data_IF_052163651894
#
_entry.id   IF_052163651894
#
_cell.length_a   1.000
_cell.length_b   1.000
_cell.length_c   1.000
_cell.angle_alpha   90.00
_cell.angle_beta   90.00
_cell.angle_gamma   90.00
#
_symmetry.space_group_name_H-M   'P 1'
#
loop_
_entity.id
_entity.type
_entity.pdbx_description
1 polymer ?
#
# COMPACT_ATOMS: atom_id res chain seq x y z
N UNK A 1 6.21 -9.01 -0.97
CA UNK A 1 4.92 -9.35 -0.74
C UNK A 1 4.10 -7.62 -0.27
N UNK A 2 2.94 -7.37 -0.62
CA UNK A 2 1.88 -6.57 0.07
C UNK A 2 1.05 -7.39 1.01
N UNK A 3 1.19 -7.34 2.21
CA UNK A 3 0.53 -7.66 3.55
C UNK A 3 -1.21 -7.72 3.16
N UNK A 4 -1.54 -6.89 1.94
CA UNK A 4 -3.05 -6.24 2.20
C UNK A 4 -3.32 -6.45 0.93
N UNK A 5 -3.90 -7.26 -0.19
CA UNK A 5 -4.42 -7.07 -1.10
C UNK A 5 -6.10 -6.67 -0.45
N UNK A 6 -6.44 -5.54 -1.70
CA UNK A 6 -7.49 -5.19 -1.53
C UNK A 6 -8.51 -4.96 -2.40
N UNK A 7 -9.91 -4.84 -1.56
CA UNK A 7 -11.18 -4.81 -2.43
C UNK A 7 -11.47 -3.09 -3.13
N UNK A 8 -11.17 -3.33 -4.43
CA UNK A 8 -11.43 -2.22 -5.20
C UNK A 8 -12.48 -2.65 -6.61
N UNK A 9 -12.75 -1.24 -7.01
CA UNK A 9 -13.81 -1.75 -8.26
C UNK A 9 -12.89 -2.27 -9.03
N UNK A 10 -11.55 -2.36 -9.95
CA UNK A 10 -11.09 -2.39 -10.62
C UNK A 10 -9.95 -3.66 -10.25
N UNK A 11 -10.43 -4.48 -8.88
CA UNK A 11 -9.70 -5.48 -8.12
C UNK A 11 -9.89 -6.82 -8.32
N UNK A 12 -9.32 -8.03 -8.05
CA UNK A 12 -10.10 -9.25 -8.15
C UNK A 12 -11.42 -9.65 -7.27
N UNK A 13 -11.26 -8.93 -5.79
CA UNK A 13 -12.23 -9.25 -5.00
C UNK A 13 -12.74 -7.81 -5.31
N UNK A 14 -14.41 -7.33 -5.67
CA UNK A 14 -14.65 -6.49 -5.98
C UNK A 14 -15.41 -5.95 -4.31
N UNK A 15 -15.30 -5.13 -4.33
CA UNK A 15 -15.89 -3.70 -3.00
C UNK A 15 -17.82 -3.61 -3.68
N UNK A 16 -17.92 -4.09 -4.75
CA UNK A 16 -19.32 -3.48 -4.84
C UNK A 16 -19.43 -4.00 -6.56
N UNK A 17 -20.57 -3.85 -7.21
CA UNK A 17 -20.95 -4.33 -8.66
C UNK A 17 -21.33 -3.10 -9.57
N UNK A 18 -20.60 -3.74 -10.40
CA UNK A 18 -20.93 -2.84 -12.12
C UNK A 18 -22.07 -2.75 -12.48
N UNK A 19 -22.64 -1.74 -12.70
CA UNK A 19 -24.06 -2.09 -13.52
C UNK A 19 -24.13 -0.95 -14.66
N UNK A 20 -24.66 -1.40 -16.11
CA UNK A 20 -24.28 -3.19 -16.38
C UNK A 20 -22.66 -4.11 -16.13
N UNK A 21 -23.26 -5.17 -16.08
CA UNK A 21 -21.94 -5.62 -15.60
C UNK A 21 -21.10 -5.71 -16.56
N UNK A 22 -19.79 -5.29 -16.63
CA UNK A 22 -18.79 -5.35 -18.11
C UNK A 22 -18.17 -6.38 -18.00
N UNK A 23 -17.74 -6.27 -19.25
CA UNK A 23 -17.16 -7.82 -20.21
C UNK A 23 -15.78 -7.88 -19.81
N UNK A 24 -15.23 -9.13 -19.03
CA UNK A 24 -13.60 -8.55 -18.72
C UNK A 24 -12.37 -9.34 -19.95
N UNK A 25 -11.35 -9.41 -19.77
CA UNK A 25 -10.70 -8.34 -18.93
C UNK A 25 -11.02 -6.93 -18.69
N UNK A 26 -10.93 -6.19 -17.89
CA UNK A 26 -10.98 -4.82 -17.73
C UNK A 26 -9.92 -4.35 -18.00
N UNK A 27 -9.67 -3.23 -18.64
CA UNK A 27 -8.11 -2.81 -18.82
C UNK A 27 -8.83 -1.09 -18.54
N UNK A 28 -8.18 0.17 -17.70
CA UNK A 28 -8.33 1.20 -17.20
C UNK A 28 -6.83 2.29 -17.65
N UNK A 29 -6.89 2.92 -18.67
CA UNK A 29 -5.88 3.97 -19.20
C UNK A 29 -6.70 5.14 -18.95
N UNK A 30 -5.59 6.05 -18.07
CA UNK A 30 -6.09 7.33 -18.20
C UNK A 30 -4.39 8.57 -18.16
N UNK A 31 -4.33 9.47 -18.85
CA UNK A 31 -3.65 10.51 -18.29
C UNK A 31 -2.77 10.65 -16.80
N UNK A 32 -1.81 10.68 -16.64
CA UNK A 32 -1.19 10.50 -15.64
C UNK A 32 -0.28 11.96 -15.78
N UNK A 33 -0.55 13.38 -15.64
CA UNK A 33 -0.42 14.43 -15.57
C UNK A 33 1.13 14.92 -15.01
N UNK A 34 1.63 14.33 -14.01
CA UNK A 34 2.70 13.87 -13.32
C UNK A 34 4.25 14.10 -14.01
N UNK A 35 5.36 14.68 -13.95
CA UNK A 35 6.49 13.93 -14.15
C UNK A 35 6.96 13.01 -13.89
N UNK A 36 7.26 12.08 -14.69
CA UNK A 36 7.62 11.02 -14.60
C UNK A 36 9.30 10.77 -15.34
N UNK A 37 10.42 9.95 -13.92
CA UNK A 37 11.56 10.19 -14.75
C UNK A 37 11.92 8.64 -14.37
N UNK A 38 12.98 8.47 -15.16
CA UNK A 38 14.01 7.25 -15.01
C UNK A 38 14.96 7.14 -15.45
N UNK A 39 16.06 6.24 -13.99
CA UNK A 39 17.68 6.54 -14.17
C UNK A 39 18.27 5.42 -14.17
N UNK A 40 19.11 5.36 -15.13
CA UNK A 40 20.24 4.28 -15.28
C UNK A 40 21.39 4.19 -15.37
N UNK A 41 22.20 3.89 -15.06
CA UNK A 41 23.52 4.00 -14.50
C UNK A 41 24.26 5.63 -14.36
N UNK A 42 23.37 6.04 -13.55
CA UNK A 42 23.74 7.17 -13.02
C UNK A 42 22.72 8.38 -14.09
N UNK A 43 22.59 7.84 -15.39
CA UNK A 43 21.91 8.75 -16.28
C UNK A 43 20.28 8.74 -16.84
N UNK A 44 19.51 9.89 -16.40
CA UNK A 44 18.16 9.85 -16.94
C UNK A 44 17.97 9.82 -18.39
N UNK A 45 17.24 8.39 -17.97
CA UNK A 45 16.85 7.79 -19.28
C UNK A 45 15.48 8.18 -20.05
N UNK A 46 14.45 8.50 -19.22
CA UNK A 46 12.94 8.35 -19.39
C UNK A 46 13.18 10.28 -18.30
N UNK A 47 11.93 11.09 -18.94
CA UNK A 47 11.85 12.54 -18.58
C UNK A 47 10.45 13.07 -19.09
N UNK A 48 9.39 12.51 -18.75
CA UNK A 48 7.51 13.16 -19.25
C UNK A 48 6.80 13.35 -18.13
N UNK A 49 6.28 14.00 -19.23
CA UNK A 49 4.85 14.53 -18.21
C UNK A 49 3.98 13.63 -19.17
N UNK A 50 4.25 12.91 -20.22
CA UNK A 50 2.95 11.99 -21.70
C UNK A 50 3.19 10.80 -21.07
N UNK A 51 3.26 10.82 -19.79
CA UNK A 51 2.92 8.94 -19.35
C UNK A 51 1.37 8.99 -19.30
N UNK A 52 1.36 7.57 -19.26
CA UNK A 52 -0.57 6.62 -18.83
C UNK A 52 0.29 5.98 -17.83
N UNK A 53 -1.19 6.24 -16.78
CA UNK A 53 -1.59 4.96 -15.57
C UNK A 53 -2.42 4.17 -16.48
N UNK A 54 -1.68 2.67 -16.40
CA UNK A 54 -2.32 1.82 -16.75
C UNK A 54 -3.02 0.92 -15.74
N UNK A 55 -4.27 0.27 -14.99
CA UNK A 55 -5.01 -0.55 -14.52
C UNK A 55 -5.79 -1.51 -14.83
N UNK A 56 -5.13 -2.36 -14.24
CA UNK A 56 -5.11 -4.07 -14.88
C UNK A 56 -5.81 -4.90 -13.57
N UNK A 57 -7.09 -5.28 -13.82
CA UNK A 57 -7.57 -6.04 -12.59
C UNK A 57 -6.57 -7.10 -12.09
N UNK A 58 -6.59 -7.07 -10.91
CA UNK A 58 -5.33 -8.19 -10.07
C UNK A 58 -4.11 -7.97 -10.27
N UNK A 59 -3.19 -6.57 -11.36
CA UNK A 59 -2.40 -6.46 -11.18
C UNK A 59 -1.70 -5.19 -10.65
N UNK A 60 -0.50 -5.10 -10.24
CA UNK A 60 0.13 -3.78 -9.90
C UNK A 60 -0.10 -2.43 -11.04
N UNK A 61 -0.15 -1.40 -10.74
CA UNK A 61 0.00 -0.27 -11.47
C UNK A 61 0.99 -0.29 -12.42
N UNK A 62 1.31 0.42 -13.75
CA UNK A 62 2.06 0.45 -14.13
C UNK A 62 2.04 1.56 -15.49
N UNK A 63 3.14 2.12 -15.48
CA UNK A 63 3.42 3.44 -16.33
C UNK A 63 3.57 3.25 -17.81
N UNK A 64 3.17 3.90 -18.61
CA UNK A 64 3.38 3.71 -20.25
C UNK A 64 4.04 4.99 -20.99
N UNK A 65 4.09 5.04 -21.90
CA UNK A 65 5.37 6.21 -22.17
C UNK A 65 5.06 5.82 -23.79
N UNK A 66 5.01 7.79 -24.49
CA UNK A 66 5.41 7.25 -25.46
C UNK A 66 6.57 6.87 -26.30
N UNK A 67 5.80 5.77 -27.44
CA UNK A 67 7.19 4.92 -28.22
C UNK A 67 8.91 5.93 -28.03
N UNK A 68 8.75 7.05 -27.97
CA UNK A 68 9.65 7.74 -28.36
C UNK A 68 10.56 8.47 -27.26
N UNK A 69 10.05 7.95 -26.14
CA UNK A 69 10.15 8.58 -25.45
C UNK A 69 10.95 7.48 -24.20
N UNK A 70 11.49 6.12 -24.39
CA UNK A 70 11.94 5.55 -24.29
C UNK A 70 13.73 4.64 -23.87
N UNK A 71 14.06 5.89 -24.54
CA UNK A 71 15.36 5.96 -25.32
C UNK A 71 15.81 4.02 -25.28
N UNK A 72 16.45 3.37 -25.36
CA UNK A 72 16.98 2.20 -25.64
C UNK A 72 16.27 0.96 -24.57
N UNK A 73 15.31 2.10 -24.02
CA UNK A 73 15.31 0.54 -22.86
C UNK A 73 14.36 -0.27 -23.51
N UNK A 74 14.22 -2.13 -22.68
CA UNK A 74 13.52 -2.60 -23.29
C UNK A 74 12.03 -2.44 -22.96
N UNK A 75 11.14 -2.72 -24.07
CA UNK A 75 9.48 -2.31 -24.06
C UNK A 75 9.01 -3.42 -24.67
N UNK A 76 7.88 -3.31 -24.22
CA UNK A 76 6.58 -4.55 -24.77
C UNK A 76 5.09 -3.14 -24.91
N UNK A 77 4.62 -3.37 -26.03
CA UNK A 77 3.71 -2.30 -26.55
C UNK A 77 2.76 -2.73 -25.83
N UNK A 78 1.57 -1.34 -25.11
CA UNK A 78 0.74 -1.50 -24.97
C UNK A 78 -0.57 -1.44 -25.78
N UNK A 79 -1.44 -2.99 -25.52
CA UNK A 79 -2.43 -3.00 -26.60
C UNK A 79 -3.62 -2.03 -26.16
N UNK A 80 -3.97 -1.78 -25.08
CA UNK A 80 -4.69 -0.54 -24.20
C UNK A 80 -5.09 0.52 -25.03
N UNK A 81 -3.57 1.33 -25.26
CA UNK A 81 -2.76 2.66 -25.53
C UNK A 81 -2.16 2.13 -27.23
N UNK A 82 -2.17 2.28 -28.24
CA UNK A 82 -1.48 1.77 -29.42
C UNK A 82 -0.79 3.24 -29.67
N UNK A 83 0.61 3.43 -29.78
CA UNK A 83 1.48 4.65 -29.95
C UNK A 83 2.53 4.49 -28.28
N UNK A 84 2.06 3.57 -27.36
CA UNK A 84 2.60 3.49 -25.72
C UNK A 84 3.32 2.50 -25.62
N UNK A 85 4.23 2.02 -24.86
CA UNK A 85 4.95 0.64 -24.71
C UNK A 85 5.37 1.02 -23.02
N UNK A 86 5.32 -0.09 -22.58
CA UNK A 86 5.09 -0.44 -20.96
C UNK A 86 6.82 -0.52 -21.02
N UNK A 87 7.62 0.12 -19.88
CA UNK A 87 9.03 -0.64 -19.57
C UNK A 87 9.01 -1.37 -18.44
N UNK A 88 9.63 -2.17 -18.19
CA UNK A 88 9.74 -2.82 -17.42
C UNK A 88 10.20 -2.60 -15.95
N UNK A 89 9.94 -2.84 -14.97
CA UNK A 89 10.19 -2.10 -13.57
C UNK A 89 11.60 -1.96 -13.26
N UNK A 90 12.04 -2.88 -13.14
CA UNK A 90 13.81 -3.54 -13.24
C UNK A 90 14.50 -2.59 -14.46
N UNK A 91 13.88 -2.29 -15.09
CA UNK A 91 15.10 -2.07 -16.68
C UNK A 91 15.62 -0.89 -16.30
N UNK A 92 15.39 0.15 -14.66
CA UNK A 92 16.52 0.88 -14.67
C UNK A 92 16.99 0.94 -12.90
N UNK A 93 17.39 2.08 -12.67
CA UNK A 93 17.85 1.66 -11.01
C UNK A 93 17.12 2.71 -10.17
N UNK A 94 16.31 3.63 -10.74
CA UNK A 94 15.27 4.61 -10.01
C UNK A 94 14.40 4.87 -10.59
N UNK A 95 13.06 4.85 -10.43
CA UNK A 95 12.03 5.70 -10.89
C UNK A 95 11.45 6.97 -10.01
N UNK A 96 11.10 7.90 -10.09
CA UNK A 96 10.89 9.08 -9.94
C UNK A 96 9.44 9.72 -10.27
N UNK A 97 8.95 10.29 -9.46
CA UNK A 97 7.51 10.74 -9.76
C UNK A 97 7.59 12.42 -8.92
N UNK A 98 7.80 13.47 -9.92
CA UNK A 98 7.25 14.51 -9.09
C UNK A 98 8.58 14.91 -8.34
N UNK A 99 9.98 14.46 -8.58
CA UNK A 99 11.16 14.09 -7.62
C UNK A 99 11.00 13.15 -6.65
N UNK A 100 9.97 13.03 -5.92
CA UNK A 100 9.97 11.54 -5.15
C UNK A 100 10.52 10.07 -5.89
N UNK A 101 11.60 8.87 -5.25
CA UNK A 101 11.46 8.17 -5.86
C UNK A 101 10.58 7.28 -5.09
N UNK A 102 10.69 5.81 -6.54
CA UNK A 102 9.35 5.32 -6.10
C UNK A 102 10.30 3.73 -5.85
N UNK A 103 9.61 2.80 -5.37
CA UNK A 103 10.20 1.34 -5.04
C UNK A 103 9.75 0.75 -5.69
N UNK A 104 8.53 -0.26 -5.69
CA UNK A 104 8.10 -1.14 -6.20
C UNK A 104 7.56 -1.23 -8.19
N UNK A 105 6.43 -0.11 -7.93
CA UNK A 105 5.00 0.17 -8.96
C UNK A 105 5.01 2.05 -8.47
N UNK A 106 4.00 2.46 -9.11
CA UNK A 106 3.33 3.79 -9.41
C UNK A 106 2.44 3.84 -8.15
N UNK A 107 2.66 4.83 -7.35
CA UNK A 107 1.55 5.13 -6.49
C UNK A 107 0.43 5.30 -7.19
N UNK A 108 -0.67 4.46 -6.70
CA UNK A 108 -2.33 4.95 -7.33
C UNK A 108 -3.17 6.65 -6.71
N UNK A 109 -3.14 7.54 -7.44
CA UNK A 109 -3.49 8.77 -7.17
C UNK A 109 -5.08 8.76 -6.95
N UNK A 110 -5.44 7.45 -6.34
CA UNK A 110 -6.61 7.50 -6.20
C UNK A 110 -6.69 6.86 -4.60
N UNK A 111 -5.75 6.08 -4.46
CA UNK A 111 -5.34 6.05 -3.05
C UNK A 111 -5.25 6.65 -2.07
N UNK A 112 -6.50 6.32 -0.77
CA UNK A 112 -6.09 7.53 0.34
C UNK A 112 -5.73 6.48 1.59
N UNK A 113 -5.53 7.37 2.26
CA UNK A 113 -4.92 6.86 3.86
C UNK A 113 -5.74 8.02 4.94
N UNK A 114 -6.47 7.28 5.25
CA UNK A 114 -7.53 8.43 6.64
C UNK A 114 -6.99 7.46 8.22
N UNK A 115 -6.48 8.56 8.74
CA UNK A 115 -6.05 8.00 10.08
C UNK A 115 -6.88 8.93 10.88
N UNK A 116 -7.87 8.30 11.97
CA UNK A 116 -8.70 9.12 13.07
C UNK A 116 -9.02 8.46 13.87
N UNK A 117 -8.89 9.58 15.13
CA UNK A 117 -8.56 9.43 16.34
C UNK A 117 -10.20 8.75 16.87
N UNK A 118 -10.36 7.81 17.43
CA UNK A 118 -11.07 6.88 18.59
C UNK A 118 -11.46 6.51 18.87
N UNK A 119 -12.12 5.88 19.82
CA UNK A 119 -12.49 5.23 20.93
C UNK A 119 -12.86 3.62 20.92
N UNK A 120 -12.57 3.02 19.77
CA UNK A 120 -13.27 1.35 19.47
C UNK A 120 -12.46 0.97 20.45
N UNK A 121 -12.60 -0.17 21.28
CA UNK A 121 -11.90 -1.09 21.86
C UNK A 121 -10.65 -2.00 21.13
N UNK A 122 -9.31 -2.12 21.10
CA UNK A 122 -8.23 -2.75 21.06
C UNK A 122 -8.34 -3.61 21.83
N UNK A 123 -8.04 -4.81 21.87
CA UNK A 123 -7.58 -5.88 22.93
C UNK A 123 -6.31 -6.99 21.96
N UNK A 124 -5.27 -7.37 22.48
CA UNK A 124 -4.58 -8.17 21.54
C UNK A 124 -3.87 -9.24 22.91
N UNK A 125 -3.45 -10.17 22.49
CA UNK A 125 -3.35 -11.23 23.40
C UNK A 125 -2.67 -12.29 22.43
N UNK A 126 -0.89 -12.38 23.23
CA UNK A 126 0.03 -13.40 22.31
C UNK A 126 0.25 -14.35 23.39
N UNK A 127 0.43 -15.69 23.14
CA UNK A 127 1.12 -16.49 24.00
C UNK A 127 0.01 -16.91 24.87
N UNK A 128 -0.65 -16.49 25.93
CA UNK A 128 -1.11 -16.35 26.64
C UNK A 128 -1.77 -14.80 27.57
N UNK A 129 -0.78 -13.84 27.02
CA UNK A 129 -0.56 -12.90 27.41
C UNK A 129 -0.71 -11.43 26.59
N UNK A 130 -1.55 -10.32 27.34
CA UNK A 130 -2.42 -9.40 26.94
C UNK A 130 -1.24 -8.47 26.99
N UNK A 131 -1.17 -8.76 25.63
CA UNK A 131 -0.52 -6.89 25.15
C UNK A 131 -0.91 -5.51 24.94
N UNK A 132 -2.04 -5.44 24.70
CA UNK A 132 -2.91 -4.33 24.54
C UNK A 132 -4.12 -4.70 25.14
N UNK A 133 -4.87 -3.42 25.99
CA UNK A 133 -6.39 -3.47 26.08
C UNK A 133 -6.47 -2.20 26.38
N UNK A 134 -7.27 -1.81 25.37
CA UNK A 134 -7.48 0.04 25.06
C UNK A 134 -8.78 0.43 24.22
N UNK A 135 -9.15 1.43 24.77
CA UNK A 135 -10.12 2.13 23.90
C UNK A 135 -9.44 3.69 22.99
N UNK A 136 -8.14 4.03 23.47
CA UNK A 136 -7.47 5.16 23.10
C UNK A 136 -7.02 4.65 22.01
N UNK A 137 -8.19 4.66 20.66
CA UNK A 137 -7.07 4.04 18.80
C UNK A 137 -7.29 5.33 18.35
N UNK A 138 -6.42 5.02 17.35
CA UNK A 138 -6.20 5.25 16.05
C UNK A 138 -6.48 4.27 14.61
N UNK A 139 -7.94 4.49 14.12
CA UNK A 139 -8.29 3.85 13.51
C UNK A 139 -7.54 4.26 11.79
N UNK A 140 -7.37 3.54 11.39
CA UNK A 140 -7.25 4.02 10.03
C UNK A 140 -7.71 3.31 8.82
N UNK A 141 -8.22 3.95 7.72
CA UNK A 141 -9.02 3.32 6.56
C UNK A 141 -8.07 3.79 5.55
N UNK A 142 -7.70 2.78 4.77
CA UNK A 142 -7.23 2.63 3.86
C UNK A 142 -7.97 2.01 2.51
N UNK A 143 -7.84 2.89 1.36
CA UNK A 143 -8.58 2.73 0.25
C UNK A 143 -8.05 1.40 -0.05
N UNK A 144 -9.70 0.71 -0.32
CA UNK A 144 -9.95 -0.62 -0.97
C UNK A 144 -9.88 -1.46 0.49
N UNK A 145 -8.86 -0.87 1.27
CA UNK A 145 -8.69 -2.17 2.42
C UNK A 145 -9.56 -2.36 3.66
N UNK A 146 -9.67 -3.39 4.70
CA UNK A 146 -10.63 -3.52 6.13
C UNK A 146 -9.70 -1.79 7.01
N UNK A 147 -10.21 -1.36 8.06
CA UNK A 147 -9.58 -0.51 8.80
C UNK A 147 -8.92 -1.28 9.41
N UNK A 148 -7.96 -0.71 9.89
CA UNK A 148 -6.83 -1.28 10.99
C UNK A 148 -7.41 -0.44 12.36
N UNK A 149 -7.27 -1.15 13.53
CA UNK A 149 -6.33 -0.34 14.83
C UNK A 149 -5.08 0.15 14.92
N UNK A 150 -4.31 1.52 15.65
CA UNK A 150 -3.15 1.69 16.03
C UNK A 150 -3.78 2.07 17.32
N UNK A 151 -2.34 1.76 18.01
CA UNK A 151 -2.48 2.01 19.42
C UNK A 151 -0.90 2.92 19.54
N UNK A 152 -0.86 3.89 20.35
CA UNK A 152 0.18 4.91 21.04
C UNK A 152 0.86 3.71 21.75
N UNK A 153 2.61 3.63 21.82
CA UNK A 153 3.04 2.77 22.15
C UNK A 153 3.31 2.43 23.79
N UNK A 154 2.53 3.51 24.51
CA UNK A 154 2.08 3.78 26.04
C UNK A 154 0.71 2.72 26.09
N UNK A 155 0.43 2.29 24.97
CA UNK A 155 -0.70 1.59 25.63
C UNK A 155 0.08 0.53 25.06
N UNK A 156 0.68 0.06 24.80
CA UNK A 156 1.41 -1.69 24.27
C UNK A 156 2.29 -1.74 25.79
N UNK A 157 2.25 -3.35 25.73
CA UNK A 157 3.10 -3.61 26.50
C UNK A 157 4.53 -3.90 25.80
N UNK A 158 5.53 -2.74 25.42
CA UNK A 158 6.33 -2.82 24.29
C UNK A 158 8.20 -3.31 25.20
N UNK A 159 7.50 -3.95 26.69
CA UNK A 159 8.28 -4.47 27.23
C UNK A 159 8.66 -6.00 26.57
N UNK A 160 7.53 -6.40 26.12
CA UNK A 160 7.34 -8.19 25.72
C UNK A 160 7.43 -7.98 24.13
N UNK A 161 7.79 -7.14 23.64
CA UNK A 161 8.06 -7.02 21.98
C UNK A 161 9.27 -6.84 21.99
N UNK A 162 10.43 -7.53 21.11
CA UNK A 162 11.70 -7.82 20.44
C UNK A 162 11.29 -7.60 18.88
N UNK A 163 12.33 -6.45 18.50
CA UNK A 163 12.39 -6.03 16.86
C UNK A 163 12.89 -7.29 16.00
N UNK A 164 12.01 -7.42 15.16
CA UNK A 164 12.85 -8.65 14.03
C UNK A 164 13.52 -8.04 13.24
N UNK A 165 14.57 -8.66 12.34
CA UNK A 165 14.78 -8.22 11.21
C UNK A 165 13.89 -8.07 9.37
N UNK A 166 12.44 -8.41 10.00
CA UNK A 166 11.73 -8.39 8.63
C UNK A 166 11.34 -6.86 8.78
N UNK A 167 11.31 -6.27 7.51
CA UNK A 167 10.85 -4.90 6.99
C UNK A 167 9.96 -5.29 5.86
N UNK A 168 9.25 -4.12 5.35
CA UNK A 168 8.37 -4.00 4.59
C UNK A 168 7.84 -2.51 4.18
N UNK A 169 7.55 -2.66 2.74
CA UNK A 169 7.64 -1.33 2.27
C UNK A 169 6.09 -1.22 1.61
N UNK A 170 5.01 0.09 2.22
CA UNK A 170 4.59 0.36 1.72
C UNK A 170 4.07 1.67 0.50
N UNK A 171 3.57 1.69 -0.40
CA UNK A 171 3.94 3.17 -1.12
C UNK A 171 3.11 3.79 -0.20
N UNK A 172 2.39 3.96 0.61
CA UNK A 172 1.67 5.34 1.30
C UNK A 172 1.55 5.72 2.68
N UNK A 173 2.59 4.24 3.36
CA UNK A 173 3.20 4.29 4.33
C UNK A 173 4.89 4.84 4.70
N UNK A 174 5.67 4.42 3.86
CA UNK A 174 7.03 3.94 3.74
C UNK A 174 7.37 2.54 4.54
N UNK A 175 8.56 2.76 5.03
CA UNK A 175 9.01 1.23 5.79
C UNK A 175 8.35 0.79 6.91
N UNK A 176 7.91 -0.51 6.86
CA UNK A 176 6.89 -0.74 8.28
C UNK A 176 8.26 -1.51 8.85
N UNK A 177 8.66 -1.73 10.29
CA UNK A 177 9.22 -2.56 10.85
C UNK A 177 8.81 -3.82 11.61
N UNK A 178 8.92 -4.43 12.22
CA UNK A 178 7.96 -5.69 12.62
C UNK A 178 8.67 -6.00 14.16
N UNK A 179 7.64 -7.08 15.04
CA UNK A 179 8.10 -6.93 16.43
C UNK A 179 7.34 -7.88 16.35
N UNK A 180 8.66 -8.88 17.14
CA UNK A 180 7.93 -10.42 17.99
C UNK A 180 7.46 -10.39 19.13
N UNK A 181 6.63 -11.53 19.66
CA UNK A 181 6.18 -11.16 21.20
C UNK A 181 6.45 -12.95 21.71
N UNK A 182 7.03 -13.29 22.72
CA UNK A 182 7.28 -14.53 23.11
C UNK A 182 8.07 -15.11 21.83
N UNK A 183 7.55 -16.23 21.10
CA UNK A 183 8.15 -17.66 20.16
C UNK A 183 7.44 -16.85 19.36
N UNK A 184 6.10 -16.06 19.24
CA UNK A 184 5.71 -15.64 17.69
C UNK A 184 5.86 -13.97 17.09
N UNK A 185 6.83 -14.35 16.01
CA UNK A 185 7.80 -13.81 15.26
C UNK A 185 6.71 -12.68 14.50
N UNK A 186 7.20 -11.52 13.86
CA UNK A 186 6.36 -10.38 12.93
C UNK A 186 4.70 -10.17 13.74
N UNK A 187 4.51 -10.52 14.39
CA UNK A 187 3.13 -10.30 15.21
C UNK A 187 2.31 -8.93 15.07
N UNK A 188 3.35 -8.15 15.64
CA UNK A 188 3.04 -6.64 15.59
C UNK A 188 3.99 -5.77 14.59
N UNK A 189 3.65 -4.74 13.86
CA UNK A 189 4.55 -3.93 13.55
C UNK A 189 4.25 -2.54 13.50
N UNK A 190 5.19 -1.23 13.27
CA UNK A 190 4.93 -0.20 13.40
C UNK A 190 5.70 0.83 12.21
N UNK A 191 5.17 2.30 11.93
CA UNK A 191 5.88 2.99 10.57
C UNK A 191 6.63 3.95 11.81
N UNK A 192 8.11 3.57 11.64
CA UNK A 192 9.10 4.72 12.71
C UNK A 192 8.72 6.04 11.76
N UNK A 193 9.33 5.84 10.45
CA UNK A 193 9.06 7.38 9.59
C UNK A 193 7.88 7.32 8.50
N UNK A 194 6.68 7.51 8.64
CA UNK A 194 5.69 7.54 7.97
C UNK A 194 5.96 8.30 6.60
N UNK A 195 5.19 8.09 5.43
CA UNK A 195 5.02 9.70 4.53
C UNK A 195 4.08 10.40 5.06
N UNK A 196 3.84 11.50 4.61
CA UNK A 196 3.10 12.56 5.44
C UNK A 196 1.83 12.31 5.66
N UNK A 197 0.81 11.88 4.86
CA UNK A 197 0.04 11.14 4.79
C UNK A 197 -0.79 9.92 5.65
N UNK A 198 0.20 9.34 6.47
CA UNK A 198 0.25 9.02 7.15
C UNK A 198 1.03 9.21 8.65
N UNK A 199 1.36 10.27 8.89
CA UNK A 199 2.15 10.63 9.78
C UNK A 199 1.59 10.83 11.45
N UNK A 200 0.08 10.68 11.21
CA UNK A 200 -0.71 10.48 12.57
C UNK A 200 -0.26 8.92 13.06
N UNK A 201 0.07 7.99 12.98
CA UNK A 201 0.79 6.68 13.23
C UNK A 201 1.98 6.80 13.16
N UNK A 202 2.53 7.58 13.35
CA UNK A 202 4.27 7.58 13.89
C UNK A 202 4.24 6.98 14.72
N UNK A 203 5.09 5.76 14.74
CA UNK A 203 5.30 4.77 16.08
C UNK A 203 4.30 4.32 16.32
N UNK A 204 3.13 4.60 16.14
CA UNK A 204 2.24 3.63 16.68
C UNK A 204 2.49 1.83 16.18
N UNK A 205 1.56 1.06 17.11
CA UNK A 205 1.22 -0.27 17.00
C UNK A 205 0.54 -0.60 16.31
N UNK A 206 0.14 -1.64 15.48
CA UNK A 206 -1.17 -2.65 15.05
C UNK A 206 0.04 -4.33 14.69
N UNK A 207 -1.65 -4.87 14.70
CA UNK A 207 -1.42 -6.33 14.88
C UNK A 207 -1.64 -7.11 14.27
N UNK A 208 -1.09 -8.38 13.86
CA UNK A 208 -1.35 -9.51 12.90
C UNK A 208 -2.53 -10.09 13.47
N UNK A 209 -3.99 -10.12 12.84
CA UNK A 209 -4.67 -11.35 13.01
C UNK A 209 -4.90 -12.79 13.39
N UNK A 210 -4.11 -13.20 12.04
CA UNK A 210 -3.16 -14.30 12.04
C UNK A 210 -2.54 -14.87 12.87
N UNK A 211 -1.73 -14.20 13.25
CA UNK A 211 -0.87 -14.28 14.61
C UNK A 211 -0.92 -14.33 16.33
N UNK A 212 -1.72 -12.98 16.46
CA UNK A 212 -2.32 -13.03 17.63
C UNK A 212 -4.36 -12.91 17.66
N UNK A 213 -4.69 -13.46 19.06
CA UNK A 213 -6.01 -13.34 19.41
C UNK A 213 -6.36 -11.76 19.26
N UNK A 214 -6.53 -11.34 17.94
CA UNK A 214 -7.30 -9.58 18.27
C UNK A 214 -8.49 -9.64 18.03
N UNK A 215 -9.40 -9.04 19.21
CA UNK A 215 -10.24 -8.31 19.27
C UNK A 215 -10.84 -7.08 19.14
N UNK A 216 -10.79 -6.24 17.67
CA UNK A 216 -10.98 -5.26 17.55
C UNK A 216 -12.38 -5.26 16.81
N UNK A 217 -12.66 -3.72 17.51
CA UNK A 217 -14.05 -2.82 17.26
C UNK A 217 -14.14 -2.33 16.06
N UNK A 218 -14.00 -3.06 14.97
CA UNK A 218 -13.97 -2.02 13.49
C UNK A 218 -15.35 -2.03 13.05
N UNK A 219 -15.73 -1.42 12.07
CA UNK A 219 -16.81 -1.03 11.36
C UNK A 219 -16.91 -1.76 10.39
N UNK A 220 -18.22 -2.71 10.96
CA UNK A 220 -18.63 -4.18 9.58
C UNK A 220 -19.02 -3.33 8.62
N UNK A 221 -18.31 -3.72 7.16
CA UNK A 221 -19.02 -3.68 5.82
C UNK A 221 -20.83 -4.04 5.99
N UNK A 222 -21.56 -2.82 6.07
CA UNK A 222 -23.00 -3.27 5.74
C UNK A 222 -23.11 -4.14 4.07
N UNK A 223 -23.91 -4.98 4.72
CA UNK A 223 -24.21 -6.36 3.42
C UNK A 223 -24.70 -5.96 2.67
N UNK A 224 -25.39 -4.15 2.56
CA UNK A 224 -26.99 -4.21 1.60
C UNK A 224 -26.03 -3.59 0.29
N UNK A 225 -26.71 -4.26 -0.51
CA UNK A 225 -26.52 -3.18 -2.04
C UNK A 225 -27.40 -2.00 -2.11
#
# INVERSE_FOLDING_TARGET
MSLVAGRGPLGPDRAGWFFPPVAEPIVYVEPHPRRVQAVRDGQLVIDTENALMVHRAGAPLSYVFPVGETAHLPTEPEEAAPGYVRVPWGAVDSWLEEGRTLVHYPPNPYHRVDCRPTRRRLRVEVAGGVLVDTDDTMIVFETALAPRLYVAPEHVRTDLLRPTATSSYCNYKGYASYWAAGDVEDVAWSYGDPLPETRPITGYFSFDPERADVIAELPSPDPRP
#
